data_IF_711270629334
#
_entry.id   IF_711270629334
#
_cell.length_a   1.000
_cell.length_b   1.000
_cell.length_c   1.000
_cell.angle_alpha   90.00
_cell.angle_beta   90.00
_cell.angle_gamma   90.00
#
_symmetry.space_group_name_H-M   'P 1'
#
loop_
_entity.id
_entity.type
_entity.pdbx_description
1 polymer ?
#
# COMPACT_ATOMS: atom_id res chain seq x y z
N UNK A 1 -14.33 10.97 -1.03
CA UNK A 1 -15.84 10.00 -1.14
C UNK A 1 -16.54 10.24 -2.06
N UNK A 2 -17.44 11.12 -2.96
CA UNK A 2 -18.24 11.60 -3.26
C UNK A 2 -17.81 10.80 -4.81
N UNK A 3 -16.59 10.62 -5.26
CA UNK A 3 -16.19 10.11 -6.35
C UNK A 3 -15.77 8.23 -6.30
N UNK A 4 -15.63 8.43 -5.17
CA UNK A 4 -16.08 6.71 -4.94
C UNK A 4 -17.50 6.30 -4.76
N UNK A 5 -17.73 6.72 -3.93
CA UNK A 5 -19.60 6.32 -3.96
C UNK A 5 -20.14 6.59 -5.36
N UNK A 6 -19.91 7.18 -5.85
CA UNK A 6 -20.54 7.61 -7.61
C UNK A 6 -19.96 6.24 -8.44
N UNK A 7 -18.77 5.37 -7.87
CA UNK A 7 -18.50 4.34 -8.89
C UNK A 7 -18.72 2.56 -8.04
N UNK A 8 -19.94 2.84 -6.88
CA UNK A 8 -19.90 1.63 -6.51
C UNK A 8 -18.99 0.80 -5.55
N UNK A 9 -17.91 1.93 -5.01
CA UNK A 9 -17.31 1.58 -4.37
C UNK A 9 -17.07 1.49 -3.14
N UNK A 10 -16.83 0.87 -2.06
CA UNK A 10 -17.30 1.52 -0.17
C UNK A 10 -15.92 1.82 -0.16
N UNK A 11 -15.72 3.06 0.57
CA UNK A 11 -14.89 3.61 1.20
C UNK A 11 -14.46 3.05 3.14
N UNK A 12 -13.24 2.58 3.03
CA UNK A 12 -12.60 2.57 4.05
C UNK A 12 -12.12 3.64 4.78
N UNK A 13 -11.95 3.56 6.19
CA UNK A 13 -10.79 3.95 6.62
C UNK A 13 -10.40 2.28 8.02
N UNK A 14 -8.85 2.46 8.08
CA UNK A 14 -8.44 1.14 8.61
C UNK A 14 -7.96 1.70 10.47
N UNK A 15 -8.28 1.05 10.62
CA UNK A 15 -7.98 1.91 12.39
C UNK A 15 -8.07 0.62 12.86
N UNK A 16 -6.95 0.40 14.36
CA UNK A 16 -6.37 -0.60 15.42
C UNK A 16 -7.83 -0.21 16.26
N UNK A 17 -8.13 -1.56 17.04
CA UNK A 17 -9.14 -1.76 17.62
C UNK A 17 -9.08 -0.86 19.22
N UNK A 18 -7.93 -0.65 19.76
CA UNK A 18 -7.62 0.07 20.57
C UNK A 18 -7.89 1.75 20.29
N UNK A 19 -7.69 2.07 18.95
CA UNK A 19 -7.58 3.62 18.93
C UNK A 19 -9.71 3.83 18.33
N UNK A 20 -9.81 3.12 17.69
CA UNK A 20 -11.32 3.32 16.76
C UNK A 20 -12.02 3.34 18.14
N UNK A 21 -11.97 2.66 19.41
CA UNK A 21 -13.09 3.05 20.72
C UNK A 21 -12.79 4.09 21.07
N UNK A 22 -11.90 5.07 21.23
CA UNK A 22 -11.68 6.58 21.04
C UNK A 22 -12.05 7.16 20.17
N UNK A 23 -12.61 7.17 19.12
CA UNK A 23 -13.36 7.73 18.37
C UNK A 23 -14.49 8.78 19.19
N UNK A 24 -14.62 10.10 18.76
CA UNK A 24 -15.58 11.34 19.37
C UNK A 24 -16.89 10.94 18.49
N UNK A 25 -17.58 11.21 18.89
CA UNK A 25 -19.31 11.00 18.12
C UNK A 25 -18.91 12.06 17.26
N UNK A 26 -18.29 13.57 16.98
CA UNK A 26 -18.23 14.03 15.63
C UNK A 26 -17.48 13.40 14.68
N UNK A 27 -16.49 12.64 15.04
CA UNK A 27 -15.60 11.65 14.22
C UNK A 27 -16.45 10.40 13.50
N UNK A 28 -17.41 9.51 14.10
CA UNK A 28 -18.01 9.32 13.72
C UNK A 28 -19.38 9.28 13.12
N UNK A 29 -19.89 10.79 13.59
CA UNK A 29 -21.07 11.62 12.48
C UNK A 29 -20.34 11.44 10.99
N UNK A 30 -18.59 12.16 11.30
CA UNK A 30 -18.71 12.55 10.04
C UNK A 30 -18.32 11.03 9.30
N UNK A 31 -17.71 10.10 9.97
CA UNK A 31 -17.67 8.69 8.96
C UNK A 31 -19.20 8.62 8.00
N UNK A 32 -20.38 8.44 9.44
CA UNK A 32 -22.01 8.15 8.69
C UNK A 32 -22.03 9.58 7.41
N UNK A 33 -21.55 10.50 7.53
CA UNK A 33 -22.33 11.59 6.70
C UNK A 33 -21.32 11.34 5.24
N UNK A 34 -19.90 10.85 5.81
CA UNK A 34 -19.29 10.65 4.16
C UNK A 34 -18.92 9.14 3.46
N UNK A 35 -20.35 8.33 3.77
CA UNK A 35 -20.10 7.10 4.05
C UNK A 35 -19.09 5.97 4.25
N UNK A 36 -18.11 6.74 5.05
CA UNK A 36 -16.79 6.24 5.47
C UNK A 36 -17.06 4.74 6.31
N UNK A 37 -16.89 3.14 6.31
CA UNK A 37 -16.82 2.43 6.85
C UNK A 37 -15.18 2.10 7.23
N UNK A 38 -15.78 1.77 8.89
CA UNK A 38 -14.54 1.11 9.27
C UNK A 38 -13.97 0.10 9.22
N UNK A 39 -12.46 -0.50 9.22
CA UNK A 39 -12.02 -2.03 8.89
C UNK A 39 -11.00 -2.10 10.54
N UNK A 40 -11.69 -2.23 11.47
CA UNK A 40 -11.29 -2.45 12.76
C UNK A 40 -10.65 -3.61 12.62
N UNK A 41 -9.13 -3.31 13.25
CA UNK A 41 -8.16 -4.66 13.14
C UNK A 41 -7.43 -4.51 14.02
N UNK A 42 -6.49 -5.52 14.54
CA UNK A 42 -6.14 -6.19 15.61
C UNK A 42 -4.84 -6.02 15.98
N UNK A 43 -3.98 -5.29 15.02
CA UNK A 43 -2.91 -5.07 15.25
C UNK A 43 -2.49 -3.82 13.83
N UNK A 44 -1.13 -2.76 14.02
CA UNK A 44 -0.81 -2.24 13.02
C UNK A 44 0.34 -2.57 12.73
N UNK A 45 1.53 -3.77 13.55
CA UNK A 45 2.41 -4.22 12.89
C UNK A 45 1.77 -5.70 13.54
N UNK A 46 2.45 -6.56 12.25
CA UNK A 46 2.64 -7.84 12.89
C UNK A 46 3.07 -8.25 14.03
N UNK A 47 2.24 -9.46 14.67
CA UNK A 47 2.85 -9.56 15.90
C UNK A 47 3.90 -10.16 16.39
N UNK A 48 4.25 -11.08 15.44
CA UNK A 48 5.74 -12.04 15.42
C UNK A 48 6.23 -11.37 14.21
N UNK A 49 6.79 -9.79 13.93
CA UNK A 49 7.29 -9.71 13.12
C UNK A 49 8.92 -9.24 13.69
N UNK A 50 9.81 -9.66 12.68
CA UNK A 50 11.23 -10.00 13.85
C UNK A 50 11.76 -8.69 13.64
N UNK A 51 12.11 -7.57 12.93
CA UNK A 51 12.22 -6.28 12.96
C UNK A 51 12.12 -5.00 12.39
N UNK A 52 11.54 -4.09 12.62
CA UNK A 52 11.43 -3.02 11.58
C UNK A 52 12.00 -1.64 12.15
N UNK A 53 12.24 -0.51 11.15
CA UNK A 53 12.14 0.70 12.03
C UNK A 53 11.00 1.47 12.57
N UNK A 54 11.42 1.46 13.68
CA UNK A 54 10.12 2.62 14.40
C UNK A 54 10.57 3.90 14.35
N UNK A 55 9.11 4.72 14.57
CA UNK A 55 9.33 6.26 14.34
C UNK A 55 9.06 7.29 12.73
N UNK A 56 9.07 7.82 13.36
CA UNK A 56 9.47 9.33 11.69
C UNK A 56 7.68 8.73 11.09
N UNK A 57 8.19 8.12 9.43
CA UNK A 57 7.28 8.24 8.55
C UNK A 57 7.56 6.20 8.12
N UNK A 58 7.72 5.57 9.91
CA UNK A 58 8.12 3.92 9.47
C UNK A 58 7.69 3.30 10.27
N UNK A 59 6.87 1.94 10.25
CA UNK A 59 6.34 1.42 11.47
C UNK A 59 5.16 1.41 11.08
N UNK A 60 4.05 1.64 12.44
CA UNK A 60 2.52 1.26 12.55
C UNK A 60 2.31 1.88 11.35
N UNK A 61 2.31 2.72 10.75
CA UNK A 61 1.78 3.03 9.39
C UNK A 61 1.72 2.37 7.99
N UNK A 62 2.37 2.08 8.10
CA UNK A 62 3.64 1.42 7.28
C UNK A 62 3.21 -0.29 6.47
N UNK A 63 2.38 -0.79 7.76
CA UNK A 63 2.36 -1.96 8.28
C UNK A 63 0.66 -2.45 8.18
N UNK A 64 -0.14 -1.44 8.43
CA UNK A 64 -1.78 -1.41 8.95
C UNK A 64 -1.74 -1.70 7.93
N UNK A 65 -1.36 -1.20 6.62
CA UNK A 65 -2.09 -1.12 5.46
C UNK A 65 -2.06 -2.60 4.62
N UNK A 66 -1.13 -3.80 5.61
CA UNK A 66 -1.23 -5.34 5.13
C UNK A 66 -2.81 -6.23 5.64
N UNK A 67 -3.62 -5.28 6.50
CA UNK A 67 -5.02 -5.53 6.52
C UNK A 67 -5.89 -5.75 5.09
N UNK A 68 -5.37 -4.97 4.08
CA UNK A 68 -6.51 -4.73 3.00
C UNK A 68 -5.86 -5.80 2.33
N UNK A 69 -5.05 -6.76 1.82
CA UNK A 69 -4.99 -7.73 1.56
C UNK A 69 -5.65 -9.02 2.02
N UNK A 70 -6.44 -8.99 3.42
CA UNK A 70 -7.34 -10.11 3.45
C UNK A 70 -8.57 -9.53 3.43
N UNK A 71 -9.12 -8.70 2.47
CA UNK A 71 -10.44 -7.57 2.80
C UNK A 71 -11.26 -9.13 1.72
N UNK A 72 -11.44 -9.30 1.64
CA UNK A 72 -12.65 -11.23 0.75
C UNK A 72 -13.63 -10.40 0.65
N UNK A 73 -14.26 -11.08 -0.64
CA UNK A 73 -15.71 -10.71 -0.61
C UNK A 73 -15.70 -9.20 -1.62
N UNK A 74 -14.13 -8.26 -2.45
CA UNK A 74 -14.53 -7.44 -2.61
C UNK A 74 -13.49 -7.69 -4.24
N UNK A 75 -14.10 -7.35 -5.49
CA UNK A 75 -13.23 -7.53 -7.13
C UNK A 75 -11.67 -7.19 -7.10
N UNK A 76 -11.75 -6.14 -6.09
CA UNK A 76 -9.97 -4.90 -5.91
C UNK A 76 -10.55 -4.13 -5.02
N UNK A 77 -9.68 -3.62 -4.33
CA UNK A 77 -9.21 -2.76 -2.96
C UNK A 77 -8.01 -1.72 -3.73
N UNK A 78 -8.34 -0.42 -3.28
CA UNK A 78 -7.48 0.51 -3.63
C UNK A 78 -6.70 1.00 -2.54
N UNK A 79 -5.43 1.20 -1.86
CA UNK A 79 -5.43 1.75 -0.57
C UNK A 79 -4.70 3.10 -0.76
N UNK A 80 -4.69 3.99 0.14
CA UNK A 80 -4.28 5.05 -0.10
C UNK A 80 -3.93 5.91 1.06
N UNK A 81 -2.55 6.38 1.37
CA UNK A 81 -2.35 7.35 2.33
C UNK A 81 -3.62 8.89 2.88
N UNK A 82 -3.71 8.91 4.12
CA UNK A 82 -5.35 9.38 4.29
C UNK A 82 -4.85 11.53 4.20
N UNK A 83 -4.03 11.74 3.67
CA UNK A 83 -3.26 12.84 3.07
C UNK A 83 -3.12 12.95 1.62
N UNK A 84 -4.34 12.01 1.10
CA UNK A 84 -4.41 12.12 -0.38
C UNK A 84 -6.24 13.20 -0.56
N UNK A 85 -6.60 13.59 -1.84
CA UNK A 85 -7.68 13.86 -2.50
C UNK A 85 -7.85 13.50 -4.46
N UNK A 86 -8.98 12.67 -4.34
CA UNK A 86 -9.08 12.10 -5.31
C UNK A 86 -9.83 13.39 -6.54
N UNK A 87 -9.52 13.60 -7.28
CA UNK A 87 -9.63 14.22 -8.76
C UNK A 87 -10.56 13.87 -9.86
N UNK A 88 -10.68 12.44 -9.97
CA UNK A 88 -11.15 11.35 -11.12
C UNK A 88 -11.88 10.47 -10.92
N UNK A 89 -12.10 9.82 -11.88
CA UNK A 89 -12.65 8.23 -11.75
C UNK A 89 -11.77 7.50 -11.35
N UNK A 90 -12.10 6.58 -10.32
CA UNK A 90 -11.07 5.45 -9.75
C UNK A 90 -11.65 4.07 -10.24
N UNK A 91 -12.56 4.08 -11.34
CA UNK A 91 -13.14 2.63 -11.58
C UNK A 91 -11.74 1.78 -12.29
N UNK A 92 -11.10 2.47 -13.47
CA UNK A 92 -9.80 2.50 -14.09
C UNK A 92 -8.80 1.19 -13.45
N UNK A 93 -8.55 1.99 -12.37
CA UNK A 93 -7.41 1.24 -11.47
C UNK A 93 -8.07 0.32 -10.38
N UNK A 94 -9.20 -0.13 -10.60
CA UNK A 94 -9.84 -0.95 -9.68
C UNK A 94 -10.09 -2.29 -10.91
N UNK A 95 -10.53 -1.73 -11.97
CA UNK A 95 -10.61 -2.92 -12.93
C UNK A 95 -9.35 -3.67 -13.26
N UNK A 96 -8.28 -2.98 -13.48
CA UNK A 96 -6.81 -3.89 -13.77
C UNK A 96 -6.64 -4.39 -12.21
N UNK A 97 -6.73 -3.75 -11.41
CA UNK A 97 -6.48 -4.31 -9.97
C UNK A 97 -7.08 -5.84 -9.93
N UNK A 98 -8.66 -5.69 -10.20
CA UNK A 98 -9.84 -6.87 -9.96
C UNK A 98 -9.41 -7.98 -11.13
N UNK A 99 -7.84 -7.79 -11.81
CA UNK A 99 -7.47 -9.14 -12.95
C UNK A 99 -6.46 -9.95 -12.50
N UNK A 100 -6.18 -9.12 -11.07
CA UNK A 100 -4.92 -10.13 -10.48
C UNK A 100 -3.89 -9.72 -10.30
N UNK A 101 -4.13 -7.85 -10.59
CA UNK A 101 -2.43 -7.25 -10.49
C UNK A 101 -2.32 -6.80 -9.08
N UNK A 102 -1.11 -6.92 -8.75
CA UNK A 102 -0.84 -5.80 -7.88
C UNK A 102 -0.10 -4.36 -8.53
N UNK A 103 -0.93 -3.32 -8.33
CA UNK A 103 -0.62 -2.18 -9.07
C UNK A 103 0.15 -0.99 -8.00
N UNK A 104 1.06 -0.74 -8.43
CA UNK A 104 1.65 0.39 -7.52
C UNK A 104 2.83 1.62 -7.95
N UNK A 105 2.50 2.35 -7.34
CA UNK A 105 3.79 3.33 -8.34
C UNK A 105 5.15 3.92 -7.79
N UNK A 106 6.46 3.89 -8.24
CA UNK A 106 7.65 3.80 -7.82
C UNK A 106 7.24 5.80 -6.77
N UNK A 107 8.36 5.85 -5.89
CA UNK A 107 8.48 7.24 -5.11
C UNK A 107 9.49 8.17 -5.59
N UNK A 108 10.15 8.15 -6.62
CA UNK A 108 11.39 8.58 -7.31
C UNK A 108 12.40 8.25 -7.76
N UNK A 109 13.19 9.25 -7.87
CA UNK A 109 14.82 8.96 -8.21
C UNK A 109 15.42 8.10 -7.59
N UNK A 110 15.12 6.65 -7.50
CA UNK A 110 15.72 5.09 -7.22
C UNK A 110 15.04 5.22 -5.84
N UNK A 111 13.78 5.53 -5.89
CA UNK A 111 12.68 4.89 -5.09
C UNK A 111 11.42 3.92 -5.65
N UNK A 112 11.92 2.28 -5.22
CA UNK A 112 11.31 1.80 -6.18
C UNK A 112 9.57 1.34 -6.27
N UNK A 113 9.48 1.89 -5.06
CA UNK A 113 8.05 2.22 -4.28
C UNK A 113 7.52 3.11 -3.94
N UNK A 114 6.52 3.44 -3.75
CA UNK A 114 6.10 4.61 -2.63
C UNK A 114 4.71 3.75 -2.22
N UNK A 115 4.77 3.37 -1.44
CA UNK A 115 3.43 2.62 -0.32
C UNK A 115 2.08 3.22 0.16
N UNK A 116 2.58 4.74 -0.48
CA UNK A 116 1.28 5.36 -0.19
C UNK A 116 -0.16 5.34 -1.43
N UNK A 117 0.45 4.79 -2.23
CA UNK A 117 -0.77 3.72 -3.12
C UNK A 117 -0.22 2.74 -3.52
N UNK A 118 -1.62 1.62 -3.73
CA UNK A 118 -1.31 0.21 -4.22
C UNK A 118 -2.91 -0.08 -4.59
N UNK A 119 -2.86 -0.99 -5.85
CA UNK A 119 -4.60 -1.47 -5.87
C UNK A 119 -3.83 -3.32 -6.04
N UNK A 120 -5.03 -3.80 -5.85
CA UNK A 120 -5.13 -5.16 -5.93
C UNK A 120 -6.17 -5.74 -5.58
N UNK A 121 -6.89 -7.38 -5.96
CA UNK A 121 -7.15 -7.94 -6.00
C UNK A 121 -7.13 -8.55 -4.42
N UNK A 122 -7.88 -8.44 -3.85
CA UNK A 122 -7.46 -9.10 -2.16
C UNK A 122 -7.83 -10.69 -2.48
N UNK A 123 -6.31 -11.48 -1.44
CA UNK A 123 -6.49 -12.55 -1.37
C UNK A 123 -5.76 -13.33 -0.20
N UNK A 124 -6.03 -13.71 0.75
CA UNK A 124 -5.99 -14.06 1.90
C UNK A 124 -4.92 -14.85 2.08
N UNK A 125 -4.35 -15.53 0.80
CA UNK A 125 -2.85 -16.14 0.45
C UNK A 125 -2.23 -15.22 0.80
N UNK A 126 -2.19 -13.70 0.17
CA UNK A 126 -1.51 -13.00 0.16
C UNK A 126 -1.55 -12.06 1.45
N UNK A 127 -2.01 -11.95 1.83
CA UNK A 127 -2.33 -11.94 3.37
C UNK A 127 -1.23 -12.49 3.93
N UNK A 128 -1.85 -13.63 4.16
CA UNK A 128 -0.83 -14.94 5.54
C UNK A 128 0.67 -14.63 4.88
N UNK A 129 0.74 -14.85 3.26
CA UNK A 129 2.21 -14.54 3.09
C UNK A 129 3.09 -13.15 3.30
N UNK A 130 2.25 -12.39 3.73
CA UNK A 130 2.67 -11.14 4.04
C UNK A 130 3.21 -11.28 5.15
N UNK A 131 2.22 -11.88 5.93
CA UNK A 131 2.93 -12.56 7.65
C UNK A 131 3.93 -13.27 7.83
N UNK A 132 3.92 -14.49 7.30
CA UNK A 132 4.87 -15.12 6.81
C UNK A 132 6.50 -14.37 6.32
N UNK A 133 6.24 -13.27 5.71
CA UNK A 133 7.55 -12.92 5.42
C UNK A 133 7.54 -11.91 6.41
N UNK A 134 6.96 -10.81 6.89
CA UNK A 134 7.31 -10.75 8.37
C UNK A 134 7.56 -10.93 9.11
N UNK A 135 7.51 -12.51 10.00
CA UNK A 135 8.07 -12.90 10.50
C UNK A 135 9.61 -13.10 10.63
N UNK A 136 10.05 -13.26 9.50
CA UNK A 136 11.19 -13.70 8.78
C UNK A 136 12.33 -12.74 8.09
N UNK A 137 11.79 -11.77 7.85
CA UNK A 137 12.65 -10.78 6.57
C UNK A 137 12.76 -9.41 7.92
N UNK A 138 14.27 -9.78 8.07
CA UNK A 138 14.62 -8.81 8.63
C UNK A 138 15.35 -7.73 7.94
N UNK A 139 15.29 -6.24 8.33
CA UNK A 139 15.92 -5.15 7.54
C UNK A 139 17.28 -4.83 7.42
N UNK A 140 18.07 -4.90 6.68
CA UNK A 140 19.74 -4.52 6.84
C UNK A 140 20.24 -3.56 5.75
N UNK A 141 20.85 -2.68 5.90
CA UNK A 141 21.20 -1.58 5.06
C UNK A 141 22.05 -1.79 4.04
N UNK A 142 22.46 -3.25 3.85
CA UNK A 142 23.33 -3.83 2.82
C UNK A 142 22.56 -4.73 2.02
N UNK A 143 21.46 -5.37 2.24
CA UNK A 143 20.90 -5.84 1.63
C UNK A 143 19.40 -6.12 1.73
N UNK A 144 18.77 -5.01 2.07
CA UNK A 144 17.54 -4.41 2.02
C UNK A 144 16.78 -5.54 2.90
N UNK A 145 15.38 -6.14 2.84
CA UNK A 145 14.61 -6.98 3.35
C UNK A 145 14.83 -8.34 3.17
N UNK A 146 15.15 -9.10 3.94
CA UNK A 146 14.98 -10.08 3.92
C UNK A 146 16.21 -10.71 3.24
N UNK A 147 17.30 -10.21 2.97
CA UNK A 147 18.51 -9.84 1.99
C UNK A 147 18.17 -10.16 1.21
N UNK A 148 17.11 -9.38 0.40
CA UNK A 148 16.65 -9.40 -1.23
C UNK A 148 17.35 -7.88 -2.15
N UNK A 149 18.26 -7.70 -1.07
CA UNK A 149 19.17 -6.55 -1.82
C UNK A 149 18.51 -5.41 -2.19
N UNK A 150 19.19 -4.51 -3.13
CA UNK A 150 18.76 -3.08 -3.53
C UNK A 150 18.06 -2.61 -4.99
N UNK A 151 18.19 -3.89 -5.19
CA UNK A 151 17.93 -3.52 -6.90
C UNK A 151 16.54 -3.31 -7.12
N UNK A 152 15.92 -2.39 -7.67
CA UNK A 152 16.76 -1.80 -8.83
C UNK A 152 17.19 -0.39 -8.55
N UNK A 153 17.06 0.39 -7.29
CA UNK A 153 17.65 1.06 -6.81
C UNK A 153 19.45 1.39 -7.26
N UNK A 154 19.46 0.64 -6.83
CA UNK A 154 21.07 0.47 -6.72
C UNK A 154 22.48 0.47 -5.30
N UNK A 155 21.01 0.83 -4.27
CA UNK A 155 21.77 1.42 -3.30
C UNK A 155 20.42 1.47 -1.89
N UNK A 156 21.01 2.08 -0.78
CA UNK A 156 19.55 2.31 0.00
C UNK A 156 19.44 3.53 -0.30
N UNK A 157 17.87 3.70 0.12
CA UNK A 157 17.31 5.22 -0.71
C UNK A 157 16.83 5.01 0.86
N UNK A 158 16.09 6.38 0.83
CA UNK A 158 14.86 6.96 2.29
C UNK A 158 13.87 5.99 2.22
N UNK A 159 13.27 5.28 3.35
CA UNK A 159 12.21 4.66 3.10
C UNK A 159 11.67 3.36 2.38
N UNK A 160 13.39 3.07 1.69
CA UNK A 160 14.00 1.41 1.76
C UNK A 160 13.78 0.22 3.83
N UNK A 161 13.77 1.21 4.34
CA UNK A 161 13.76 0.49 5.68
C UNK A 161 12.43 0.37 6.10
N UNK A 162 11.45 1.00 5.69
CA UNK A 162 9.99 0.86 5.76
C UNK A 162 9.42 0.21 5.28
N UNK A 163 8.10 0.93 4.51
CA UNK A 163 6.99 -0.56 4.01
C UNK A 163 7.23 -0.46 2.87
N UNK A 164 8.00 0.79 2.54
CA UNK A 164 8.02 0.85 0.76
C UNK A 164 9.43 -0.28 0.35
N UNK A 165 10.32 -0.04 0.74
CA UNK A 165 11.05 -1.47 0.75
C UNK A 165 10.54 -2.94 1.37
N UNK A 166 9.82 -3.26 2.18
CA UNK A 166 9.45 -4.34 2.73
C UNK A 166 8.49 -4.88 1.44
N UNK A 167 7.18 -3.87 1.11
CA UNK A 167 6.84 -4.28 -0.04
C UNK A 167 6.69 -4.25 -1.55
N UNK A 168 8.21 -3.76 -1.87
CA UNK A 168 8.62 -3.99 -2.77
C UNK A 168 9.63 -5.48 -3.05
N UNK A 169 10.29 -5.80 -1.90
CA UNK A 169 10.48 -7.14 -1.46
C UNK A 169 9.85 -8.40 -1.84
N UNK A 170 8.98 -8.19 -1.00
CA UNK A 170 7.35 -8.98 -1.47
C UNK A 170 6.82 -9.07 -2.50
N UNK A 171 6.72 -8.07 -3.08
CA UNK A 171 5.77 -8.21 -4.40
C UNK A 171 6.49 -8.21 -5.53
N UNK A 172 7.92 -7.90 -5.66
CA UNK A 172 8.49 -7.46 -7.41
C UNK A 172 9.54 -8.24 -7.19
N UNK A 173 9.97 -8.88 -6.15
CA UNK A 173 11.19 -9.62 -6.13
C UNK A 173 11.11 -10.87 -6.29
N UNK A 174 11.84 -11.73 -7.20
CA UNK A 174 11.80 -13.15 -7.18
C UNK A 174 13.03 -13.94 -6.37
N UNK A 175 12.81 -14.69 -5.81
CA UNK A 175 13.16 -15.69 -5.14
C UNK A 175 13.49 -15.47 -3.74
N UNK A 176 14.61 -16.22 -3.40
CA UNK A 176 14.50 -15.93 -1.77
C UNK A 176 13.73 -15.92 -0.49
N UNK A 177 14.02 -15.13 0.09
CA UNK A 177 12.60 -14.92 1.29
C UNK A 177 11.07 -14.75 0.76
N UNK A 178 11.28 -13.63 -0.20
CA UNK A 178 9.85 -13.25 -0.82
C UNK A 178 9.04 -15.00 -1.60
N UNK A 179 9.94 -15.43 -2.25
CA UNK A 179 9.64 -17.10 -2.91
C UNK A 179 9.38 -17.51 -2.09
N UNK A 180 9.72 -18.33 -0.90
CA UNK A 180 9.70 -19.10 0.08
C UNK A 180 8.04 -18.41 0.73
N UNK A 181 7.71 -17.01 1.22
CA UNK A 181 6.64 -16.94 1.58
C UNK A 181 5.93 -17.06 0.97
N UNK A 182 5.48 -16.64 -0.29
CA UNK A 182 4.64 -16.81 -1.49
C UNK A 182 4.26 -18.81 -1.63
N UNK A 183 5.11 -19.23 -1.86
CA UNK A 183 5.18 -20.56 -1.43
C UNK A 183 4.42 -21.47 -0.56
N UNK A 184 5.54 -21.22 0.85
CA UNK A 184 4.12 -21.39 1.74
C UNK A 184 2.83 -20.99 1.82
N UNK A 185 1.86 -20.65 0.92
CA UNK A 185 0.89 -20.10 1.48
C UNK A 185 0.03 -20.82 -0.35
N UNK A 186 1.09 -21.68 -1.35
CA UNK A 186 0.50 -22.08 -2.58
C UNK A 186 0.27 -21.21 -3.72
N UNK A 187 1.28 -20.30 -3.42
CA UNK A 187 1.44 -18.67 -4.67
C UNK A 187 3.00 -19.09 -5.04
N UNK A 188 3.00 -19.17 -6.96
CA UNK A 188 3.93 -18.76 -7.01
C UNK A 188 5.25 -17.42 -7.39
N UNK A 189 4.26 -16.40 -7.48
CA UNK A 189 4.41 -15.71 -7.87
C UNK A 189 3.45 -14.01 -7.46
N UNK A 190 3.27 -12.64 -7.45
CA UNK A 190 2.46 -11.68 -7.74
C UNK A 190 2.67 -11.34 -8.91
N UNK A 191 1.41 -11.08 -9.54
CA UNK A 191 1.68 -10.42 -11.06
C UNK A 191 1.86 -8.85 -10.37
N UNK A 192 2.52 -8.21 -10.42
CA UNK A 192 3.31 -6.89 -10.37
C UNK A 192 2.86 -5.80 -11.31
N UNK A 193 2.80 -4.76 -11.44
CA UNK A 193 3.23 -3.87 -12.17
C UNK A 193 3.02 -2.32 -11.91
N UNK A 194 3.72 -1.49 -12.22
CA UNK A 194 3.68 -0.06 -11.61
C UNK A 194 3.14 0.67 -13.03
N UNK A 195 2.01 1.40 -11.81
CA UNK A 195 1.71 2.64 -13.06
C UNK A 195 2.18 3.94 -12.58
N UNK A 196 1.28 4.59 -13.50
CA UNK A 196 1.96 5.96 -13.55
C UNK A 196 2.04 7.24 -12.47
N UNK A 197 2.93 7.46 -11.79
CA UNK A 197 3.09 8.12 -10.42
C UNK A 197 1.86 9.47 -10.56
N UNK A 198 2.74 10.24 -11.69
CA UNK A 198 1.94 11.52 -12.22
C UNK A 198 0.23 11.40 -12.04
N UNK A 199 -0.38 10.50 -12.05
CA UNK A 199 -1.71 10.01 -12.47
C UNK A 199 -2.18 9.48 -11.01
N UNK A 200 -1.86 8.87 -10.77
CA UNK A 200 -2.29 7.90 -9.30
C UNK A 200 -1.81 8.09 -8.22
N UNK A 201 -0.32 9.09 -7.86
CA UNK A 201 0.22 9.06 -6.63
C UNK A 201 0.96 10.37 -6.72
N UNK A 202 -0.07 11.85 -7.16
CA UNK A 202 1.01 12.75 -7.90
C UNK A 202 0.80 13.60 -6.42
N UNK A 203 2.54 13.77 -6.10
CA UNK A 203 3.41 14.52 -4.78
C UNK A 203 3.44 15.84 -5.35
N UNK A 204 4.53 16.37 -6.54
CA UNK A 204 5.06 17.74 -6.95
C UNK A 204 4.81 16.75 -8.77
N UNK A 205 5.24 18.07 -9.59
CA UNK A 205 5.12 18.43 -10.43
C UNK A 205 7.35 17.31 -11.03
N UNK A 206 7.49 17.20 -10.05
CA UNK A 206 8.82 16.75 -10.49
C UNK A 206 9.00 14.93 -10.09
N UNK A 207 9.67 15.18 -11.52
CA UNK A 207 9.53 13.96 -12.66
C UNK A 207 8.24 13.48 -13.20
N UNK A 208 7.48 14.75 -13.42
CA UNK A 208 6.54 14.14 -14.01
C UNK A 208 6.57 14.74 -15.36
N UNK A 209 5.99 13.99 -16.60
CA UNK A 209 6.41 15.18 -18.11
C UNK A 209 6.44 16.29 -18.26
N UNK A 210 6.89 17.18 -18.66
CA UNK A 210 6.61 19.05 -18.91
C UNK A 210 5.71 19.41 -19.04
N UNK A 211 5.08 18.75 -19.93
CA UNK A 211 3.61 19.25 -20.64
C UNK A 211 2.42 17.85 -19.81
N UNK A 212 2.59 17.57 -18.43
CA UNK A 212 1.76 16.94 -17.89
C UNK A 212 0.39 17.52 -18.03
N UNK A 213 -0.78 17.44 -18.38
CA UNK A 213 -2.40 17.70 -18.25
C UNK A 213 -3.12 17.22 -17.00
N UNK A 214 -2.85 18.15 -16.33
CA UNK A 214 -3.72 17.92 -14.75
C UNK A 214 -4.67 17.78 -14.82
N UNK A 215 -5.74 17.33 -15.77
CA UNK A 215 -6.74 16.84 -16.20
C UNK A 215 -6.66 15.51 -15.90
N UNK A 216 -5.52 15.24 -16.34
CA UNK A 216 -5.27 13.57 -16.12
C UNK A 216 -4.81 12.97 -14.85
N UNK A 217 -4.56 13.92 -13.79
CA UNK A 217 -4.14 13.64 -12.14
C UNK A 217 -5.81 13.16 -11.90
N UNK A 218 -5.18 11.50 -11.26
CA UNK A 218 -6.77 11.01 -10.55
C UNK A 218 -6.46 11.29 -9.17
N UNK A 219 -5.42 11.04 -8.52
CA UNK A 219 -5.13 11.19 -7.03
C UNK A 219 -4.21 12.12 -7.17
N UNK A 220 -4.00 12.81 -5.76
CA UNK A 220 -2.63 13.88 -5.37
C UNK A 220 -2.83 14.11 -3.80
N UNK A 221 -1.64 14.19 -3.58
CA UNK A 221 -1.27 14.52 -2.31
C UNK A 221 -1.47 15.52 -1.34
N UNK A 222 -2.12 15.91 -1.11
CA UNK A 222 -2.27 17.56 -0.26
C UNK A 222 -1.53 18.13 0.12
N UNK A 223 -1.14 19.03 -0.20
CA UNK A 223 -0.10 20.15 0.12
C UNK A 223 0.19 19.85 1.76
N UNK A 224 1.19 19.82 2.70
CA UNK A 224 1.00 20.06 4.15
C UNK A 224 1.41 21.44 4.42
#
# INVERSE_FOLDING_TARGET
AAAAMANNAELFMVMVKSDSKHMTESQKQLFKKHGVKLLDVDWDTPPNMKGYKEGGWCGHQDFIRLHVLGMEGYDAVAYYDTDIEFQGDITPVLRCAASGKFLSTNGGVGEPLNVGFFALKPDKRLFQASLNFAKEADFSHEHSWGNMGWKPAGGYFIGGECGQGFWYALFYKSGGLAQKALESVGLSSVDSAQIDRCIWNYQTSFQCAKDLDCNRVRVHHKPT
#
